data_IF_828402694859
#
_entry.id   IF_828402694859
#
_cell.length_a   1.000
_cell.length_b   1.000
_cell.length_c   1.000
_cell.angle_alpha   90.00
_cell.angle_beta   90.00
_cell.angle_gamma   90.00
#
_symmetry.space_group_name_H-M   'P 1'
#
loop_
_entity.id
_entity.type
_entity.pdbx_description
1 polymer ?
#
# COMPACT_ATOMS: atom_id res chain seq x y z
N UNK A 1 13.69 34.73 44.44
CA UNK A 1 13.79 33.62 44.45
C UNK A 1 11.28 33.24 44.89
N UNK A 2 10.95 32.37 44.00
CA UNK A 2 10.28 31.31 44.36
C UNK A 2 9.92 30.81 43.06
N UNK A 3 10.09 29.92 42.95
CA UNK A 3 9.87 28.33 42.19
C UNK A 3 8.62 27.55 42.56
N UNK A 4 8.00 27.38 41.12
CA UNK A 4 6.83 26.90 41.84
C UNK A 4 6.30 25.66 40.75
N UNK A 5 7.13 24.62 40.80
CA UNK A 5 7.42 23.45 40.64
C UNK A 5 6.10 22.93 39.90
N UNK A 6 5.47 22.48 39.02
CA UNK A 6 5.01 21.14 38.55
C UNK A 6 4.49 20.13 38.98
N UNK A 7 4.63 19.25 40.05
CA UNK A 7 4.36 18.24 40.84
C UNK A 7 3.37 17.54 39.83
N UNK A 8 3.19 17.22 38.93
CA UNK A 8 2.51 16.17 37.85
C UNK A 8 2.77 14.33 39.17
N UNK A 9 2.83 14.04 39.92
CA UNK A 9 2.63 13.16 40.43
C UNK A 9 2.50 11.72 39.71
N UNK A 10 3.26 10.87 39.39
CA UNK A 10 3.47 9.61 39.14
C UNK A 10 2.32 8.84 39.75
N UNK A 11 1.08 8.98 39.45
CA UNK A 11 -0.20 7.88 40.23
C UNK A 11 -0.04 6.40 40.01
N UNK A 12 0.49 5.84 41.28
CA UNK A 12 0.88 4.81 40.83
C UNK A 12 -0.39 3.83 40.34
N UNK A 13 -0.40 2.85 39.30
CA UNK A 13 -1.40 2.25 38.48
C UNK A 13 -2.18 1.30 39.23
N UNK A 14 -2.49 1.37 40.31
CA UNK A 14 -3.58 0.73 41.05
C UNK A 14 -4.40 1.96 41.37
N UNK A 15 -4.18 3.27 41.76
CA UNK A 15 -5.26 4.16 41.65
C UNK A 15 -5.42 4.92 40.42
N UNK A 16 -5.15 4.13 39.26
CA UNK A 16 -4.99 4.98 37.55
C UNK A 16 -6.97 4.40 37.47
N UNK A 17 -7.73 5.21 36.89
CA UNK A 17 -8.78 4.87 36.78
C UNK A 17 -8.84 3.45 35.18
N UNK A 18 -9.95 2.56 35.60
CA UNK A 18 -9.73 1.88 34.23
C UNK A 18 -9.94 1.69 33.26
N UNK A 19 -9.63 1.49 32.02
CA UNK A 19 -9.64 2.29 30.99
C UNK A 19 -11.53 2.21 30.31
N UNK A 20 -12.09 0.93 30.98
CA UNK A 20 -13.32 0.97 30.13
C UNK A 20 -14.20 1.83 31.13
N UNK A 21 -13.70 2.66 32.52
CA UNK A 21 -14.56 3.62 32.55
C UNK A 21 -15.21 5.12 32.29
N UNK A 22 -15.10 5.21 31.03
CA UNK A 22 -15.12 6.19 29.94
C UNK A 22 -15.73 5.92 28.69
N UNK A 23 -15.95 4.27 28.64
CA UNK A 23 -16.38 3.53 27.47
C UNK A 23 -17.61 3.57 27.79
N UNK A 24 -18.74 3.37 28.99
CA UNK A 24 -19.91 3.33 28.94
C UNK A 24 -21.52 4.32 28.25
N UNK A 25 -20.79 5.63 28.47
CA UNK A 25 -21.27 6.57 28.12
C UNK A 25 -21.38 6.75 26.02
N UNK A 26 -20.47 5.72 25.67
CA UNK A 26 -20.18 6.18 24.45
C UNK A 26 -20.99 5.24 23.65
N UNK A 27 -22.05 5.76 22.43
CA UNK A 27 -22.66 5.03 21.64
C UNK A 27 -22.13 3.87 21.22
N UNK A 28 -22.73 2.56 21.64
CA UNK A 28 -22.26 1.57 20.73
C UNK A 28 -22.44 1.18 19.51
N UNK A 29 -21.18 0.65 18.63
CA UNK A 29 -20.98 0.51 17.83
C UNK A 29 -21.96 -0.19 17.16
N UNK A 30 -22.94 0.04 16.22
CA UNK A 30 -23.88 -0.54 15.93
C UNK A 30 -23.47 -1.75 14.32
N UNK A 31 -23.05 -2.68 14.43
CA UNK A 31 -22.73 -4.01 13.34
C UNK A 31 -23.80 -4.41 12.27
N UNK A 32 -23.65 -3.44 11.90
CA UNK A 32 -24.51 -3.86 10.56
C UNK A 32 -24.15 -5.20 10.17
N UNK A 33 -25.36 -6.54 10.20
CA UNK A 33 -25.46 -7.93 9.38
C UNK A 33 -24.52 -7.55 8.11
N UNK A 34 -24.04 -8.08 7.54
CA UNK A 34 -23.29 -8.43 6.19
C UNK A 34 -24.04 -9.07 5.20
N UNK A 35 -25.89 -9.17 5.87
CA UNK A 35 -26.69 -10.04 4.73
C UNK A 35 -27.75 -8.50 4.54
N UNK A 36 -27.40 -7.43 4.25
CA UNK A 36 -28.62 -6.45 3.37
C UNK A 36 -27.85 -6.73 2.05
N UNK A 37 -28.43 -7.45 0.73
CA UNK A 37 -28.33 -7.41 -0.39
C UNK A 37 -28.13 -5.92 -0.76
N UNK A 38 -26.63 -5.78 -0.90
CA UNK A 38 -27.00 -4.55 -2.00
C UNK A 38 -27.14 -4.46 -2.64
N UNK A 39 -28.76 -4.11 -3.64
CA UNK A 39 -28.71 -4.14 -4.64
C UNK A 39 -27.69 -3.46 -5.50
N UNK A 40 -27.12 -4.25 -6.72
CA UNK A 40 -25.98 -3.79 -7.60
C UNK A 40 -25.92 -2.27 -8.58
N UNK A 41 -25.43 -1.88 -8.00
CA UNK A 41 -24.97 -0.27 -8.36
C UNK A 41 -25.40 -0.36 -10.27
N UNK A 42 -26.26 0.59 -10.42
CA UNK A 42 -26.79 0.74 -11.78
C UNK A 42 -25.42 0.19 -12.61
N UNK A 43 -24.93 -0.88 -13.50
CA UNK A 43 -24.32 -0.97 -14.61
C UNK A 43 -24.49 0.07 -15.88
N UNK A 44 -23.42 0.55 -16.03
CA UNK A 44 -23.02 1.87 -16.85
C UNK A 44 -24.10 0.89 -18.28
N UNK A 45 -24.74 1.95 -19.09
CA UNK A 45 -25.34 1.35 -19.89
C UNK A 45 -24.13 0.79 -21.13
N UNK A 46 -24.49 -0.99 -21.16
CA UNK A 46 -23.40 -1.58 -22.07
C UNK A 46 -24.21 -1.81 -23.18
N UNK A 47 -23.32 -1.07 -24.17
CA UNK A 47 -23.64 -0.98 -25.34
C UNK A 47 -24.13 -2.01 -26.56
N UNK A 48 -25.58 -1.50 -26.26
CA UNK A 48 -26.36 -1.83 -26.88
C UNK A 48 -26.24 -2.42 -28.87
N UNK A 49 -26.07 -3.29 -29.15
CA UNK A 49 -25.54 -3.49 -30.56
C UNK A 49 -26.73 -3.96 -30.76
N UNK A 50 -27.41 -3.32 -32.25
CA UNK A 50 -28.72 -3.58 -32.90
C UNK A 50 -28.80 -5.43 -33.01
N UNK A 51 -29.58 -6.01 -32.40
CA UNK A 51 -30.17 -7.35 -32.18
C UNK A 51 -30.20 -7.80 -33.44
N UNK A 52 -30.31 -7.23 -34.91
CA UNK A 52 -30.43 -7.56 -35.92
C UNK A 52 -29.12 -7.78 -36.93
N UNK A 53 -28.21 -7.24 -36.40
CA UNK A 53 -26.82 -7.31 -36.95
C UNK A 53 -26.12 -8.67 -36.83
N UNK A 54 -25.99 -9.66 -35.19
CA UNK A 54 -26.10 -10.39 -34.66
C UNK A 54 -26.46 -11.82 -35.66
N UNK A 55 -28.10 -11.81 -35.85
CA UNK A 55 -28.82 -12.71 -36.63
C UNK A 55 -28.38 -13.11 -38.10
N UNK A 56 -27.88 -11.63 -38.81
CA UNK A 56 -27.81 -12.33 -39.85
C UNK A 56 -26.68 -12.60 -40.05
N UNK A 57 -25.41 -12.22 -39.58
CA UNK A 57 -24.23 -13.02 -39.37
C UNK A 57 -24.08 -14.57 -38.79
N UNK A 58 -25.33 -14.72 -37.67
CA UNK A 58 -25.18 -16.14 -37.70
C UNK A 58 -25.72 -17.20 -38.73
N UNK A 59 -26.87 -16.77 -39.52
CA UNK A 59 -27.39 -17.35 -40.64
C UNK A 59 -26.39 -17.71 -41.78
N UNK A 60 -25.52 -17.10 -41.71
CA UNK A 60 -24.90 -17.51 -42.70
C UNK A 60 -23.75 -18.45 -42.29
N UNK A 61 -23.70 -18.58 -40.94
CA UNK A 61 -22.68 -19.73 -40.61
C UNK A 61 -23.40 -21.01 -40.30
N UNK A 62 -24.63 -21.32 -40.55
CA UNK A 62 -25.31 -22.23 -39.70
C UNK A 62 -25.29 -23.21 -41.03
N UNK A 63 -24.73 -23.00 -42.17
CA UNK A 63 -24.83 -24.10 -42.97
C UNK A 63 -23.59 -24.95 -43.09
N UNK A 64 -23.55 -25.88 -41.82
CA UNK A 64 -22.37 -26.80 -42.20
C UNK A 64 -23.60 -27.97 -42.16
N UNK A 65 -22.87 -28.88 -42.94
CA UNK A 65 -23.70 -30.20 -43.32
C UNK A 65 -23.27 -31.08 -41.73
N UNK A 66 -24.39 -31.87 -41.73
CA UNK A 66 -24.61 -32.31 -39.83
C UNK A 66 -23.70 -34.06 -39.52
N UNK A 67 -22.86 -33.88 -40.73
CA UNK A 67 -21.80 -34.72 -40.52
C UNK A 67 -20.15 -34.52 -39.94
N UNK A 68 -20.18 -33.50 -39.67
CA UNK A 68 -18.70 -33.01 -39.10
C UNK A 68 -18.58 -33.10 -37.52
N UNK A 69 -17.32 -33.94 -37.42
CA UNK A 69 -17.13 -34.10 -35.33
C UNK A 69 -17.47 -32.78 -34.51
N UNK A 70 -17.89 -33.40 -33.82
CA UNK A 70 -17.77 -32.41 -32.32
C UNK A 70 -16.40 -32.50 -31.93
N UNK A 71 -15.82 -31.15 -31.65
CA UNK A 71 -15.03 -30.86 -30.63
C UNK A 71 -15.34 -31.00 -28.83
N UNK A 72 -14.45 -31.78 -28.27
CA UNK A 72 -14.85 -32.02 -26.70
C UNK A 72 -14.53 -31.16 -25.89
N UNK A 73 -13.68 -29.97 -26.22
CA UNK A 73 -13.43 -28.65 -25.22
C UNK A 73 -14.12 -27.32 -26.02
N UNK A 74 -14.86 -26.99 -27.24
CA UNK A 74 -15.25 -25.79 -27.40
C UNK A 74 -16.69 -26.07 -27.83
N UNK A 75 -17.22 -27.22 -27.82
CA UNK A 75 -18.15 -28.15 -28.26
C UNK A 75 -18.91 -27.51 -29.72
N UNK A 76 -18.01 -26.91 -30.70
CA UNK A 76 -18.25 -26.64 -31.73
C UNK A 76 -17.70 -27.38 -33.00
N UNK A 77 -18.60 -27.77 -33.95
CA UNK A 77 -18.01 -28.74 -35.23
C UNK A 77 -17.03 -28.72 -35.89
N UNK A 78 -16.54 -29.35 -35.99
CA UNK A 78 -14.85 -29.19 -36.27
C UNK A 78 -15.32 -28.92 -38.24
N UNK A 79 -14.94 -27.85 -38.87
CA UNK A 79 -15.16 -27.69 -39.98
C UNK A 79 -14.49 -27.10 -40.84
N UNK A 80 -13.10 -27.16 -39.95
CA UNK A 80 -11.62 -27.20 -41.04
C UNK A 80 -11.37 -29.05 -41.21
N UNK A 81 -10.40 -28.71 -42.43
CA UNK A 81 -9.71 -29.83 -43.12
C UNK A 81 -9.27 -31.23 -42.29
N UNK A 82 -8.51 -30.30 -40.93
CA UNK A 82 -7.82 -31.16 -39.68
C UNK A 82 -7.91 -30.81 -38.35
N UNK A 83 -8.18 -31.75 -37.80
CA UNK A 83 -8.28 -31.31 -36.17
C UNK A 83 -7.27 -30.62 -35.30
N UNK A 84 -6.21 -30.36 -35.85
CA UNK A 84 -5.27 -29.57 -35.49
C UNK A 84 -4.80 -28.10 -36.20
N UNK A 85 -6.01 -27.96 -37.09
CA UNK A 85 -6.24 -26.50 -37.62
C UNK A 85 -7.23 -25.85 -36.93
N UNK A 86 -8.23 -26.84 -36.36
CA UNK A 86 -9.61 -26.72 -35.73
C UNK A 86 -8.84 -26.41 -34.22
N UNK A 87 -7.95 -26.81 -33.77
CA UNK A 87 -7.57 -26.50 -32.52
C UNK A 87 -6.64 -25.37 -32.24
N UNK A 88 -5.89 -24.69 -33.31
CA UNK A 88 -5.50 -23.88 -33.73
C UNK A 88 -6.68 -22.32 -33.96
N UNK A 89 -7.53 -22.40 -34.12
CA UNK A 89 -8.83 -21.66 -34.50
C UNK A 89 -9.01 -20.92 -33.07
N UNK A 90 -9.18 -19.56 -33.32
CA UNK A 90 -9.21 -18.52 -31.99
C UNK A 90 -10.43 -19.27 -31.00
N UNK A 91 -11.57 -19.51 -31.46
CA UNK A 91 -12.23 -20.38 -30.87
C UNK A 91 -12.22 -21.31 -29.86
N UNK A 92 -11.81 -22.49 -30.05
CA UNK A 92 -10.98 -23.58 -29.91
C UNK A 92 -9.93 -22.59 -28.60
N UNK A 93 -8.84 -21.50 -29.26
CA UNK A 93 -7.91 -21.73 -28.25
C UNK A 93 -8.41 -20.71 -26.86
N UNK A 94 -9.34 -19.95 -27.23
CA UNK A 94 -10.04 -19.15 -26.01
C UNK A 94 -11.18 -20.30 -25.06
N UNK A 95 -11.44 -20.96 -25.62
CA UNK A 95 -11.90 -22.01 -24.86
C UNK A 95 -11.14 -22.75 -24.18
N UNK A 96 -10.00 -22.76 -24.01
CA UNK A 96 -9.02 -23.55 -23.07
C UNK A 96 -8.68 -22.67 -22.15
N UNK A 97 -9.32 -23.72 -20.85
CA UNK A 97 -8.56 -23.33 -19.43
C UNK A 97 -7.53 -22.35 -19.47
N UNK A 98 -7.73 -20.99 -18.65
CA UNK A 98 -6.39 -20.20 -18.80
C UNK A 98 -5.66 -20.71 -18.00
N UNK A 99 -4.53 -21.26 -18.44
CA UNK A 99 -3.50 -21.68 -17.89
C UNK A 99 -2.45 -20.70 -17.10
N UNK A 100 -1.97 -20.44 -16.19
CA UNK A 100 -1.28 -19.32 -15.65
C UNK A 100 0.30 -19.56 -15.89
N UNK A 101 1.28 -18.68 -16.22
CA UNK A 101 2.11 -18.36 -16.48
C UNK A 101 2.91 -18.98 -15.01
N UNK A 102 3.87 -19.55 -15.32
CA UNK A 102 4.43 -19.79 -14.02
C UNK A 102 4.87 -19.21 -13.42
N UNK A 103 5.04 -19.12 -11.64
CA UNK A 103 5.10 -18.08 -10.66
C UNK A 103 6.74 -18.29 -10.81
N UNK A 104 7.58 -17.34 -10.34
CA UNK A 104 8.97 -16.80 -10.81
C UNK A 104 9.73 -17.49 -8.92
N UNK A 105 8.89 -18.35 -8.40
CA UNK A 105 9.66 -18.93 -7.53
C UNK A 105 10.52 -20.00 -7.99
N UNK A 106 11.85 -20.06 -7.26
CA UNK A 106 12.72 -21.18 -7.36
C UNK A 106 12.28 -22.47 -7.13
N UNK A 107 11.82 -23.30 -7.31
CA UNK A 107 11.43 -25.08 -7.43
C UNK A 107 12.35 -25.56 -6.21
N UNK A 108 13.72 -25.03 -6.93
CA UNK A 108 15.32 -25.79 -5.83
C UNK A 108 15.63 -24.61 -4.40
N UNK A 109 14.86 -24.38 -3.84
CA UNK A 109 14.44 -23.38 -2.62
C UNK A 109 14.07 -24.27 -1.67
N UNK A 110 15.08 -24.39 -0.69
CA UNK A 110 14.73 -25.21 0.11
C UNK A 110 13.38 -24.59 1.20
N UNK A 111 13.00 -23.74 1.48
CA UNK A 111 11.57 -22.98 1.58
C UNK A 111 10.43 -23.52 1.06
N UNK A 112 10.32 -23.37 -0.66
CA UNK A 112 9.83 -24.30 -1.37
C UNK A 112 9.48 -26.20 -0.84
N UNK A 113 10.73 -26.12 -1.16
CA UNK A 113 10.23 -27.73 -0.87
C UNK A 113 9.69 -28.08 0.99
N UNK A 114 9.60 -27.21 1.77
CA UNK A 114 9.23 -27.30 2.90
C UNK A 114 8.01 -26.64 2.99
N UNK A 115 7.63 -25.86 2.13
CA UNK A 115 6.15 -25.52 1.87
C UNK A 115 5.44 -26.66 1.23
N UNK A 116 5.90 -26.91 0.45
CA UNK A 116 5.25 -27.86 -0.69
C UNK A 116 4.89 -29.86 -0.07
N UNK A 117 5.92 -29.80 1.11
CA UNK A 117 5.87 -30.63 1.89
C UNK A 117 4.58 -31.12 2.75
N UNK A 118 4.06 -29.61 3.26
CA UNK A 118 3.20 -29.03 3.92
C UNK A 118 1.59 -28.93 2.97
N UNK A 119 2.01 -29.04 1.99
CA UNK A 119 0.86 -29.21 1.13
C UNK A 119 0.18 -27.88 0.00
N UNK A 120 1.56 -27.31 0.14
CA UNK A 120 1.56 -25.23 -0.94
C UNK A 120 1.71 -25.56 -1.83
N UNK A 121 0.82 -25.28 -2.92
CA UNK A 121 0.92 -25.23 -4.40
C UNK A 121 1.54 -23.58 -4.38
N UNK A 122 1.99 -22.87 -4.77
CA UNK A 122 2.11 -21.47 -5.94
C UNK A 122 1.64 -21.51 -6.98
N UNK A 123 1.09 -22.03 -7.38
CA UNK A 123 0.14 -22.16 -8.81
C UNK A 123 -0.99 -21.93 -8.54
N UNK A 124 -1.78 -22.66 -7.52
CA UNK A 124 -3.05 -22.38 -6.96
C UNK A 124 -3.02 -20.74 -6.47
N UNK A 125 -2.08 -20.01 -6.60
CA UNK A 125 -2.02 -18.43 -6.46
C UNK A 125 -2.84 -17.93 -4.96
N UNK A 126 -3.02 -19.02 -4.17
CA UNK A 126 -3.85 -18.95 -2.66
C UNK A 126 -3.05 -18.93 -2.00
N UNK A 127 -3.14 -18.09 -1.00
CA UNK A 127 -2.46 -17.72 0.78
C UNK A 127 -2.16 -18.89 1.29
N UNK A 128 -1.29 -18.68 2.80
CA UNK A 128 -1.54 -19.89 3.32
C UNK A 128 -2.92 -19.88 4.76
N UNK A 129 -3.25 -20.95 5.04
CA UNK A 129 -4.16 -20.70 5.68
C UNK A 129 -5.16 -22.23 6.20
N UNK A 130 -6.05 -22.18 7.16
CA UNK A 130 -6.55 -23.62 7.24
C UNK A 130 -7.43 -23.91 6.23
N UNK A 131 -7.79 -23.23 5.54
CA UNK A 131 -8.81 -23.26 4.47
C UNK A 131 -8.26 -22.79 3.04
N UNK A 132 -6.65 -23.10 3.08
CA UNK A 132 -6.08 -22.53 1.98
C UNK A 132 -6.07 -21.42 1.55
N UNK A 133 -6.90 -20.49 1.84
CA UNK A 133 -7.55 -19.13 1.23
C UNK A 133 -7.62 -17.93 2.40
N UNK A 134 -7.41 -18.13 3.77
CA UNK A 134 -7.43 -17.34 4.60
C UNK A 134 -6.42 -16.08 4.65
N UNK A 135 -4.89 -16.52 4.26
CA UNK A 135 -3.93 -15.72 4.32
C UNK A 135 -3.59 -15.00 3.15
N UNK A 136 -2.50 -13.94 3.04
CA UNK A 136 -2.17 -13.36 2.08
C UNK A 136 -1.50 -13.85 0.89
N UNK A 137 -1.69 -13.89 -0.04
CA UNK A 137 -0.44 -14.99 -1.43
C UNK A 137 0.89 -13.86 -1.72
N UNK A 138 0.57 -12.63 -1.54
CA UNK A 138 1.76 -11.79 -1.82
C UNK A 138 2.31 -10.98 -0.89
N UNK A 139 3.65 -11.06 -0.64
CA UNK A 139 4.09 -9.99 0.55
C UNK A 139 3.69 -8.66 0.93
N UNK A 140 3.39 -8.22 1.67
CA UNK A 140 3.29 -6.53 1.41
C UNK A 140 4.28 -5.61 1.46
N UNK A 141 4.12 -5.01 0.40
CA UNK A 141 4.49 -3.64 -0.22
C UNK A 141 4.81 -2.81 1.18
N UNK A 142 5.88 -2.34 1.51
CA UNK A 142 6.42 -1.23 2.74
C UNK A 142 6.88 -0.13 1.86
N UNK A 143 5.70 0.66 2.68
CA UNK A 143 6.31 2.62 2.44
C UNK A 143 7.37 2.61 3.09
N UNK A 144 8.62 3.24 1.86
CA UNK A 144 9.78 3.80 2.81
C UNK A 144 9.30 4.76 3.50
N UNK A 145 10.14 5.11 4.51
CA UNK A 145 9.95 6.70 4.99
C UNK A 145 10.73 7.19 5.04
N UNK A 146 10.81 8.54 4.04
CA UNK A 146 12.29 9.06 3.92
C UNK A 146 12.42 10.50 5.27
N UNK A 147 11.68 10.56 5.81
CA UNK A 147 11.75 11.44 6.67
C UNK A 147 12.38 11.51 8.19
N UNK A 148 12.89 12.24 8.35
CA UNK A 148 13.42 12.54 10.23
C UNK A 148 12.98 12.60 10.84
N UNK A 149 11.06 12.70 10.88
CA UNK A 149 10.29 13.07 11.70
C UNK A 149 9.83 11.95 12.47
N UNK A 150 9.58 11.62 14.01
CA UNK A 150 9.44 10.57 14.39
C UNK A 150 7.91 9.95 14.05
N UNK A 151 7.29 8.67 14.00
CA UNK A 151 6.53 8.07 13.70
C UNK A 151 5.42 8.24 14.36
N UNK A 152 4.12 8.73 13.69
CA UNK A 152 2.63 9.54 14.53
C UNK A 152 3.03 11.27 14.95
N UNK A 153 4.33 11.52 14.47
CA UNK A 153 3.62 12.84 14.23
C UNK A 153 3.14 13.83 13.60
N UNK A 154 1.73 13.60 13.54
CA UNK A 154 1.09 15.07 12.54
C UNK A 154 2.14 16.72 12.32
N UNK A 155 2.80 16.44 11.36
CA UNK A 155 3.23 17.37 10.79
C UNK A 155 1.76 18.24 10.00
N UNK A 156 1.69 19.32 10.75
CA UNK A 156 0.18 20.22 9.95
C UNK A 156 1.13 20.05 8.63
N UNK A 157 -0.07 20.08 7.62
CA UNK A 157 0.64 19.98 6.47
C UNK A 157 0.71 21.78 5.91
N UNK A 158 1.84 22.08 6.01
CA UNK A 158 2.52 23.36 5.32
C UNK A 158 2.35 23.34 3.98
N UNK A 159 0.87 23.64 3.65
CA UNK A 159 0.58 23.32 2.03
C UNK A 159 1.87 23.97 0.85
N UNK A 160 2.71 23.36 -0.01
CA UNK A 160 3.96 24.11 -0.66
C UNK A 160 5.14 24.35 0.60
N UNK A 161 5.57 23.84 1.09
CA UNK A 161 6.89 23.57 1.88
C UNK A 161 7.91 23.32 0.35
N UNK A 162 8.25 24.09 -0.12
CA UNK A 162 9.89 23.90 -0.90
C UNK A 162 10.65 23.29 -0.40
N UNK A 163 10.81 22.01 -0.61
CA UNK A 163 12.34 21.54 0.04
C UNK A 163 13.53 22.62 -0.27
N UNK A 164 13.86 23.33 0.93
CA UNK A 164 15.16 24.88 0.14
C UNK A 164 16.05 23.67 -0.39
N UNK A 165 15.86 24.19 -1.83
CA UNK A 165 17.14 23.48 -2.56
C UNK A 165 18.16 23.95 -1.80
N UNK A 166 19.21 22.87 -1.45
CA UNK A 166 20.33 23.07 -1.27
C UNK A 166 21.03 24.44 -1.76
N UNK A 167 21.08 25.39 -1.54
CA UNK A 167 22.10 26.46 -1.83
C UNK A 167 23.81 25.98 -2.02
N UNK A 168 23.95 25.39 -3.29
CA UNK A 168 25.44 25.41 -3.80
C UNK A 168 26.08 26.53 -3.44
N UNK A 169 26.22 26.93 -2.69
CA UNK A 169 27.27 27.74 -1.61
C UNK A 169 28.70 27.61 -2.39
N UNK A 170 29.22 28.94 -2.63
CA UNK A 170 30.53 28.76 -3.14
C UNK A 170 31.18 28.47 -1.83
N UNK A 171 33.03 28.29 -2.13
CA UNK A 171 33.97 28.05 -0.65
C UNK A 171 34.10 29.34 -0.07
N UNK A 172 33.99 30.31 -0.82
CA UNK A 172 34.06 31.76 0.16
C UNK A 172 32.85 31.86 0.80
N UNK A 173 31.42 31.76 0.07
CA UNK A 173 30.50 31.95 0.98
C UNK A 173 30.03 31.14 2.30
N UNK A 174 30.21 29.65 1.75
CA UNK A 174 30.54 28.35 3.07
C UNK A 174 31.04 29.34 4.17
N UNK A 175 32.51 29.78 4.02
CA UNK A 175 33.57 30.37 5.01
C UNK A 175 32.42 31.10 5.57
N UNK A 176 32.31 32.42 4.72
CA UNK A 176 31.62 33.50 5.48
C UNK A 176 30.52 33.22 6.61
N UNK A 177 29.58 32.36 5.73
CA UNK A 177 28.50 31.84 7.11
C UNK A 177 28.86 31.07 7.98
N UNK A 178 30.07 29.90 7.56
CA UNK A 178 30.14 29.63 9.30
C UNK A 178 30.63 30.63 10.08
N UNK A 179 31.70 31.23 9.52
CA UNK A 179 32.30 32.63 10.46
C UNK A 179 30.99 33.44 11.36
N UNK A 180 29.83 33.39 10.64
CA UNK A 180 28.87 34.62 10.89
C UNK A 180 27.95 33.30 12.05
N UNK A 181 27.86 32.06 11.62
CA UNK A 181 27.28 31.55 12.82
C UNK A 181 28.04 30.84 13.83
N UNK A 182 29.52 30.74 13.63
CA UNK A 182 30.34 30.66 14.78
C UNK A 182 30.17 32.30 15.70
N UNK A 183 30.13 33.30 15.19
CA UNK A 183 29.99 34.85 15.72
C UNK A 183 28.93 34.70 16.19
N UNK A 184 27.09 34.35 15.74
CA UNK A 184 26.05 34.28 16.63
C UNK A 184 26.22 33.14 17.46
N UNK A 185 26.84 32.34 17.86
CA UNK A 185 26.83 31.55 18.89
C UNK A 185 27.74 31.62 19.97
N UNK A 186 28.79 32.40 19.55
CA UNK A 186 29.39 33.13 20.18
C UNK A 186 28.72 34.20 21.14
N UNK A 187 27.95 34.77 20.50
CA UNK A 187 27.52 36.23 20.85
C UNK A 187 25.94 35.01 22.04
N UNK A 188 25.38 34.56 21.91
CA UNK A 188 24.04 33.73 22.26
C UNK A 188 25.82 32.91 23.86
N UNK A 189 26.12 32.74 23.62
CA UNK A 189 26.94 31.91 24.58
C UNK A 189 27.71 33.06 25.65
N UNK A 190 27.98 34.03 25.11
CA UNK A 190 28.05 35.33 26.11
C UNK A 190 26.48 35.62 26.85
N UNK A 191 25.79 35.99 25.91
CA UNK A 191 24.49 36.26 26.66
C UNK A 191 23.98 35.42 27.73
N UNK A 192 23.81 34.29 27.48
CA UNK A 192 23.85 32.92 28.75
C UNK A 192 24.64 32.54 29.51
N UNK A 193 26.22 32.57 29.24
CA UNK A 193 26.92 32.49 30.40
C UNK A 193 27.65 33.60 30.55
N UNK A 194 27.43 34.85 30.47
CA UNK A 194 28.74 35.47 31.02
C UNK A 194 27.74 36.46 31.76
N UNK A 195 28.52 36.46 33.24
CA UNK A 195 28.12 37.23 34.50
C UNK A 195 28.16 38.51 34.40
N UNK A 196 27.01 39.01 34.41
CA UNK A 196 26.76 41.10 34.23
C UNK A 196 27.85 41.70 35.33
N UNK A 197 27.89 41.43 36.50
CA UNK A 197 28.34 41.53 37.43
C UNK A 197 29.83 41.62 36.88
N UNK A 198 30.87 40.66 36.42
CA UNK A 198 32.06 40.45 36.13
C UNK A 198 32.17 41.18 34.66
N UNK A 199 31.06 41.32 33.94
CA UNK A 199 31.35 42.63 33.39
C UNK A 199 31.38 44.00 33.47
N UNK A 200 30.62 44.50 34.55
CA UNK A 200 30.60 45.41 34.92
C UNK A 200 31.93 46.24 35.49
N UNK A 201 32.89 45.06 36.54
CA UNK A 201 33.97 45.19 37.23
C UNK A 201 34.93 45.25 36.00
N UNK A 202 34.66 44.69 35.19
CA UNK A 202 35.78 44.51 33.82
C UNK A 202 35.85 46.07 32.74
N UNK A 203 34.84 46.57 32.86
CA UNK A 203 34.34 47.71 32.37
C UNK A 203 34.94 49.20 33.12
N UNK A 204 35.21 49.00 33.94
CA UNK A 204 35.24 49.93 34.76
C UNK A 204 37.36 50.02 35.17
N UNK A 205 38.21 49.08 34.54
CA UNK A 205 39.46 49.13 34.45
C UNK A 205 39.71 49.31 33.45
N UNK A 206 39.05 49.69 32.09
CA UNK A 206 39.46 50.22 30.82
C UNK A 206 39.44 51.92 31.06
#
# INVERSE_FOLDING_TARGET
MTDSEDEAGEVPLQFKKPFSSGLRNRKPIEFAPATEDVPAAPAKPRLTLPKGYLSNAYSKLAKSDPSTPVCDVCKEPITEATATAHNLSIVHQISLPVTHPPLAIDRKSKGFSLMAKHGWDPEERKGLGAKGMEGRAYPVKAVPKHDTVGLGVKLDKVDGGRVKKLQNMNAKQAQKHSREEKRRAQKLHDEFYRNDEVNKYLSDLR
#
